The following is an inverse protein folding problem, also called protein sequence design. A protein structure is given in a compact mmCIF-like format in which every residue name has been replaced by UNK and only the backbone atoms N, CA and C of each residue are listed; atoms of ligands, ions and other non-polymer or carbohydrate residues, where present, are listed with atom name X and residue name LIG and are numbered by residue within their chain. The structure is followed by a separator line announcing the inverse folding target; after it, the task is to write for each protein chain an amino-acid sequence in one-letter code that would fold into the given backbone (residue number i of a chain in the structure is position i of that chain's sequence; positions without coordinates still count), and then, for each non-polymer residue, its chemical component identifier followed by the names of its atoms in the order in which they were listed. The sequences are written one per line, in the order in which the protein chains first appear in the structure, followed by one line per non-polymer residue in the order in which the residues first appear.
data_IF_510382969300
#
_entry.id   IF_510382969300
#
_cell.length_a   1.000
_cell.length_b   1.000
_cell.length_c   1.000
_cell.angle_alpha   90.00
_cell.angle_beta   90.00
_cell.angle_gamma   90.00
#
_symmetry.space_group_name_H-M   'P 1'
#
loop_
_entity.id
_entity.type
_entity.pdbx_description
1 polymer ?
#
# COMPACT_ATOMS: atom_id res chain seq x y z
N UNK A 1 -58.68 -16.90 32.67
CA UNK A 1 -57.15 -16.26 33.09
C UNK A 1 -56.99 -15.19 32.40
N UNK A 2 -56.45 -13.44 33.07
CA UNK A 2 -56.06 -12.42 32.70
C UNK A 2 -54.76 -12.21 32.24
N UNK A 3 -54.15 -11.48 31.05
CA UNK A 3 -52.90 -10.95 31.28
C UNK A 3 -53.04 -9.91 30.84
N UNK A 4 -52.97 -8.80 32.01
CA UNK A 4 -52.96 -7.31 31.41
C UNK A 4 -51.12 -6.99 30.95
N UNK A 5 -51.14 -5.77 30.26
CA UNK A 5 -50.33 -5.47 30.39
C UNK A 5 -49.01 -5.02 28.53
N UNK A 6 -49.56 -4.58 27.78
CA UNK A 6 -49.01 -4.26 26.72
C UNK A 6 -49.67 -2.74 26.49
N UNK A 7 -49.01 -1.65 26.94
CA UNK A 7 -49.25 -0.09 26.89
C UNK A 7 -48.47 0.57 25.58
N UNK A 8 -49.50 -0.11 24.59
CA UNK A 8 -49.33 0.59 23.04
C UNK A 8 -48.86 2.29 23.14
N UNK A 9 -47.57 2.61 23.00
CA UNK A 9 -46.89 4.16 22.61
C UNK A 9 -47.56 4.09 21.17
N UNK A 10 -48.34 4.72 20.76
CA UNK A 10 -49.08 5.09 19.64
C UNK A 10 -47.55 5.29 18.63
N UNK A 11 -47.26 4.89 17.56
CA UNK A 11 -46.02 5.74 16.65
C UNK A 11 -46.79 7.49 16.63
N UNK A 12 -45.68 8.18 16.17
CA UNK A 12 -45.05 9.43 15.59
C UNK A 12 -45.92 9.54 14.41
N UNK A 13 -47.17 10.19 13.64
CA UNK A 13 -47.06 10.12 12.03
C UNK A 13 -46.01 11.01 11.21
N UNK A 14 -45.71 10.04 11.02
CA UNK A 14 -44.30 10.24 9.95
C UNK A 14 -43.63 9.51 9.68
N UNK A 15 -43.01 8.15 10.12
CA UNK A 15 -41.96 7.28 10.23
C UNK A 15 -42.65 6.51 9.35
N UNK A 16 -42.30 6.85 7.97
CA UNK A 16 -42.14 5.66 6.28
C UNK A 16 -41.99 4.70 7.26
N UNK A 17 -42.60 3.66 7.31
CA UNK A 17 -41.64 2.16 7.50
C UNK A 17 -41.63 1.76 6.04
N UNK A 18 -40.28 1.10 5.78
CA UNK A 18 -39.82 0.60 4.94
C UNK A 18 -40.62 -0.39 5.52
N UNK A 19 -41.78 -1.27 4.61
CA UNK A 19 -42.48 -2.43 5.07
C UNK A 19 -42.03 -3.36 3.68
N UNK A 20 -41.20 -4.05 3.65
CA UNK A 20 -41.08 -4.90 2.45
C UNK A 20 -42.62 -5.57 2.32
N UNK A 21 -42.99 -5.61 1.92
CA UNK A 21 -44.44 -6.34 1.63
C UNK A 21 -43.69 -7.93 1.50
N UNK A 22 -44.57 -8.75 2.00
CA UNK A 22 -44.60 -10.08 2.21
C UNK A 22 -44.15 -10.64 0.72
N UNK A 23 -42.81 -11.12 0.51
CA UNK A 23 -42.02 -11.60 -0.70
C UNK A 23 -41.56 -13.50 -0.24
N UNK A 24 -42.42 -13.85 -1.11
CA UNK A 24 -42.07 -15.55 -1.33
C UNK A 24 -41.13 -16.13 -1.10
N UNK A 25 -41.37 -17.70 -0.72
CA UNK A 25 -40.40 -18.35 -0.17
C UNK A 25 -39.12 -18.37 -0.64
N UNK A 26 -38.93 -18.23 -2.09
CA UNK A 26 -37.62 -18.43 -2.83
C UNK A 26 -36.77 -17.14 -2.88
N UNK A 27 -37.24 -16.15 -2.43
CA UNK A 27 -36.46 -14.75 -2.29
C UNK A 27 -36.07 -15.19 -0.86
N UNK A 28 -36.22 -14.99 -0.02
CA UNK A 28 -35.80 -15.81 1.14
C UNK A 28 -34.82 -16.37 1.64
N UNK A 29 -34.87 -17.62 0.35
CA UNK A 29 -34.04 -18.55 0.63
C UNK A 29 -32.94 -18.12 -0.39
N UNK A 30 -32.67 -17.17 -1.69
CA UNK A 30 -31.55 -16.27 -2.06
C UNK A 30 -31.28 -15.15 -0.89
N UNK A 31 -31.82 -14.46 0.23
CA UNK A 31 -31.34 -13.26 0.72
C UNK A 31 -30.66 -14.11 1.69
N UNK A 32 -30.95 -15.47 2.18
CA UNK A 32 -30.06 -16.63 3.09
C UNK A 32 -28.88 -16.98 2.82
N UNK A 33 -28.70 -16.92 1.22
CA UNK A 33 -27.11 -18.09 1.23
C UNK A 33 -26.61 -16.20 0.39
N UNK A 34 -27.10 -15.39 0.28
CA UNK A 34 -26.30 -13.98 0.02
C UNK A 34 -25.56 -13.37 1.52
N UNK A 35 -26.74 -13.27 2.59
CA UNK A 35 -26.68 -13.41 3.95
C UNK A 35 -25.20 -14.07 4.24
N UNK A 36 -25.03 -15.05 4.18
CA UNK A 36 -24.40 -15.79 4.70
C UNK A 36 -22.64 -15.44 3.70
N UNK A 37 -23.01 -15.22 2.39
CA UNK A 37 -21.47 -15.14 1.62
C UNK A 37 -20.97 -13.88 1.90
N UNK A 38 -21.85 -12.75 2.64
CA UNK A 38 -21.48 -11.56 2.41
C UNK A 38 -20.71 -11.56 4.21
N UNK A 39 -21.23 -12.06 5.53
CA UNK A 39 -20.67 -12.46 6.51
C UNK A 39 -19.62 -13.24 6.44
N UNK A 40 -19.01 -13.99 5.36
CA UNK A 40 -18.29 -14.25 5.55
C UNK A 40 -16.63 -13.36 4.82
N UNK A 41 -17.00 -13.23 4.00
CA UNK A 41 -16.18 -12.05 3.35
C UNK A 41 -15.91 -10.93 4.28
N UNK A 42 -16.34 -10.44 5.41
CA UNK A 42 -16.27 -9.59 6.01
C UNK A 42 -15.39 -10.54 7.37
N UNK A 43 -15.92 -11.46 7.58
CA UNK A 43 -14.80 -12.59 8.37
C UNK A 43 -13.16 -12.50 7.55
N UNK A 44 -13.49 -12.66 6.50
CA UNK A 44 -11.70 -12.74 5.89
C UNK A 44 -11.17 -11.70 5.88
N UNK A 45 -12.01 -10.60 5.11
CA UNK A 45 -11.47 -8.59 5.11
C UNK A 45 -10.75 -8.56 6.36
N UNK A 46 -11.24 -8.98 7.78
CA UNK A 46 -10.94 -8.77 9.02
C UNK A 46 -10.00 -9.25 9.28
N UNK A 47 -9.84 -10.80 9.35
CA UNK A 47 -8.68 -11.61 9.64
C UNK A 47 -7.29 -11.35 8.69
N UNK A 48 -7.67 -10.79 7.26
CA UNK A 48 -6.45 -10.20 6.79
C UNK A 48 -6.07 -8.54 7.13
N UNK A 49 -6.81 -8.40 7.70
CA UNK A 49 -6.73 -6.35 8.28
C UNK A 49 -5.74 -6.90 9.61
N UNK A 50 -6.25 -7.78 10.54
CA UNK A 50 -5.58 -8.01 12.24
C UNK A 50 -4.43 -8.80 11.26
N UNK A 51 -4.14 -9.64 10.70
CA UNK A 51 -2.78 -10.34 10.06
C UNK A 51 -1.89 -8.91 9.53
N UNK A 52 -2.44 -7.96 8.86
CA UNK A 52 -1.61 -7.11 8.29
C UNK A 52 -1.06 -5.90 9.51
N UNK A 53 -1.89 -5.81 10.72
CA UNK A 53 -1.68 -5.31 11.88
C UNK A 53 -0.66 -5.57 12.90
N UNK A 54 -0.67 -7.14 12.83
CA UNK A 54 0.17 -7.80 13.19
C UNK A 54 1.69 -7.62 13.28
N UNK A 55 1.79 -7.88 11.46
CA UNK A 55 2.51 -7.81 10.61
C UNK A 55 3.40 -6.34 10.83
N UNK A 56 2.79 -5.29 11.04
CA UNK A 56 3.07 -4.27 11.19
C UNK A 56 3.61 -3.86 12.69
N UNK A 57 3.02 -4.57 13.70
CA UNK A 57 3.36 -4.54 15.38
C UNK A 57 4.89 -5.56 15.07
N UNK A 58 4.87 -6.45 14.74
CA UNK A 58 6.27 -7.14 14.78
C UNK A 58 7.69 -6.74 13.57
N UNK A 59 6.98 -5.61 12.75
CA UNK A 59 7.99 -4.92 11.83
C UNK A 59 8.42 -4.12 13.57
N UNK A 60 7.56 -3.03 13.52
CA UNK A 60 7.98 -2.38 14.97
C UNK A 60 8.88 -2.70 15.74
N UNK A 61 8.58 -3.80 16.33
CA UNK A 61 9.74 -4.72 17.62
C UNK A 61 10.80 -4.67 16.95
N UNK A 62 10.97 -5.27 16.07
CA UNK A 62 12.07 -5.53 15.33
C UNK A 62 13.09 -4.97 14.50
N UNK A 63 12.57 -3.77 13.79
CA UNK A 63 13.02 -2.74 13.25
C UNK A 63 14.23 -1.81 13.72
N UNK A 64 15.42 -2.56 13.77
CA UNK A 64 16.69 -1.64 14.31
C UNK A 64 17.11 -0.35 13.06
N UNK A 65 16.51 -0.70 11.75
CA UNK A 65 17.64 0.69 11.02
C UNK A 65 16.42 1.17 10.49
N UNK A 66 15.45 1.45 10.62
CA UNK A 66 14.56 2.25 9.30
C UNK A 66 13.36 3.71 10.05
N UNK A 67 13.07 4.00 8.94
CA UNK A 67 12.35 5.55 9.48
C UNK A 67 11.10 4.86 10.14
N UNK A 68 10.79 5.27 11.69
CA UNK A 68 9.70 4.65 12.52
C UNK A 68 7.98 5.63 12.16
N UNK A 69 8.87 6.95 11.12
CA UNK A 69 7.34 7.87 11.09
C UNK A 69 6.57 7.22 9.49
N UNK A 70 7.76 6.58 8.55
CA UNK A 70 6.59 5.59 7.73
C UNK A 70 5.46 4.34 8.32
N UNK A 71 6.31 3.92 9.05
CA UNK A 71 5.87 2.65 10.54
C UNK A 71 4.66 2.99 10.80
N UNK A 72 4.82 4.07 11.45
CA UNK A 72 3.45 4.43 11.87
C UNK A 72 2.34 5.34 11.37
N UNK A 73 2.89 5.67 9.99
CA UNK A 73 1.81 5.69 8.99
C UNK A 73 1.22 4.91 8.58
N UNK A 74 1.81 3.56 8.24
CA UNK A 74 1.05 2.21 7.73
C UNK A 74 0.36 1.41 8.93
N UNK A 75 0.56 1.56 9.81
CA UNK A 75 0.20 1.10 10.80
C UNK A 75 -0.88 1.66 11.42
N UNK A 76 -1.10 3.24 11.56
CA UNK A 76 -2.41 3.46 11.83
C UNK A 76 -3.46 3.94 10.66
N UNK A 77 -2.64 3.31 9.43
CA UNK A 77 -3.58 3.77 7.94
C UNK A 77 -4.46 2.07 8.05
N UNK A 78 -3.56 0.98 8.78
CA UNK A 78 -3.88 -0.31 8.78
C UNK A 78 -5.21 -0.09 10.09
N UNK A 79 -5.19 -0.03 11.03
CA UNK A 79 -5.93 0.40 12.57
C UNK A 79 -7.10 1.13 11.89
N UNK A 80 -6.63 1.71 11.00
CA UNK A 80 -8.24 2.99 10.33
C UNK A 80 -9.19 1.69 9.54
N UNK A 81 -8.26 0.95 8.56
CA UNK A 81 -8.86 -0.38 7.86
C UNK A 81 -9.58 -1.06 8.64
N UNK A 82 -8.78 -1.60 9.36
CA UNK A 82 -9.57 -2.57 10.50
C UNK A 82 -11.05 -1.74 11.72
N UNK A 83 -10.92 -1.03 11.83
CA UNK A 83 -11.72 -0.27 12.43
C UNK A 83 -13.18 -0.22 11.41
N UNK A 84 -13.00 -0.09 10.38
CA UNK A 84 -13.87 0.45 9.25
C UNK A 84 -14.77 -0.91 9.12
N UNK A 85 -13.83 -2.24 8.58
CA UNK A 85 -14.03 -3.74 8.39
C UNK A 85 -14.97 -4.16 9.53
N UNK A 86 -14.56 -3.65 11.33
CA UNK A 86 -15.60 -4.36 12.06
C UNK A 86 -16.87 -3.19 12.23
N UNK A 87 -16.85 -2.19 11.74
CA UNK A 87 -17.83 -1.34 12.26
C UNK A 87 -19.31 -2.43 10.73
N UNK A 88 -18.45 -1.95 9.33
CA UNK A 88 -19.24 -2.75 8.63
C UNK A 88 -19.98 -3.84 8.71
N UNK A 89 -19.07 -4.85 9.23
CA UNK A 89 -19.24 -6.15 10.00
C UNK A 89 -20.23 -6.43 10.88
N UNK A 90 -20.32 -5.18 11.77
CA UNK A 90 -21.25 -4.78 12.68
C UNK A 90 -22.51 -4.02 12.19
N UNK A 91 -22.83 -3.55 11.57
CA UNK A 91 -23.95 -2.96 10.88
C UNK A 91 -24.34 -4.13 9.59
N UNK A 92 -23.81 -4.97 9.34
CA UNK A 92 -24.36 -5.94 8.37
C UNK A 92 -24.83 -7.00 9.03
N UNK A 93 -24.44 -7.25 10.04
CA UNK A 93 -25.25 -8.54 11.04
C UNK A 93 -26.19 -8.03 11.72
N UNK A 94 -26.12 -6.47 12.44
CA UNK A 94 -27.41 -6.38 12.86
C UNK A 94 -28.97 -5.74 11.90
N UNK A 95 -28.45 -5.67 10.43
CA UNK A 95 -28.98 -5.78 9.41
C UNK A 95 -29.81 -6.93 8.90
N UNK A 96 -28.73 -8.07 9.23
CA UNK A 96 -29.13 -9.85 8.87
C UNK A 96 -30.24 -10.16 9.93
N UNK A 97 -29.67 -9.72 11.33
CA UNK A 97 -30.89 -9.94 12.80
C UNK A 97 -31.92 -9.30 12.39
N UNK A 98 -31.73 -8.14 12.08
CA UNK A 98 -33.52 -7.38 12.33
C UNK A 98 -33.79 -6.82 10.67
N UNK A 99 -33.62 -7.17 9.71
CA UNK A 99 -34.05 -7.24 8.57
C UNK A 99 -34.27 -5.51 8.07
N UNK A 100 -33.47 -4.62 9.13
CA UNK A 100 -33.64 -2.91 8.59
C UNK A 100 -31.73 -2.68 9.13
N UNK A 101 -31.94 -1.61 8.34
CA UNK A 101 -30.94 -1.62 8.15
C UNK A 101 -30.81 0.09 8.62
N UNK A 102 -30.19 -0.19 10.56
CA UNK A 102 -30.43 0.72 11.37
C UNK A 102 -28.97 1.10 12.06
N UNK A 103 -28.41 2.18 11.26
CA UNK A 103 -26.82 3.00 12.52
C UNK A 103 -27.03 3.91 13.01
N UNK A 104 -26.50 3.34 14.35
CA UNK A 104 -26.66 5.13 15.28
C UNK A 104 -25.61 5.64 14.94
N UNK A 105 -25.92 7.41 15.05
CA UNK A 105 -25.65 8.26 14.73
C UNK A 105 -23.89 8.26 14.86
N UNK A 106 -23.38 8.25 16.31
CA UNK A 106 -22.49 7.73 16.63
C UNK A 106 -21.27 7.07 15.71
N UNK A 107 -22.26 5.86 15.62
CA UNK A 107 -21.21 5.04 14.82
C UNK A 107 -21.03 5.40 13.42
N UNK A 108 -22.16 5.81 12.76
CA UNK A 108 -21.31 6.49 11.30
C UNK A 108 -20.59 8.05 11.61
N UNK A 109 -20.58 8.62 12.78
CA UNK A 109 -19.69 9.91 13.11
C UNK A 109 -18.26 8.94 12.98
N UNK A 110 -17.71 7.51 13.75
CA UNK A 110 -17.03 6.96 13.75
C UNK A 110 -16.71 6.63 12.30
N UNK A 111 -17.25 5.83 11.65
CA UNK A 111 -17.16 5.37 10.07
C UNK A 111 -16.53 6.45 9.37
N UNK A 112 -16.91 7.54 9.11
CA UNK A 112 -16.67 9.03 8.54
C UNK A 112 -15.18 9.56 9.12
N UNK A 113 -14.76 9.31 10.52
CA UNK A 113 -13.68 9.70 11.40
C UNK A 113 -12.26 9.00 10.67
N UNK A 114 -12.67 7.48 10.23
CA UNK A 114 -12.03 6.14 9.92
C UNK A 114 -11.73 6.26 8.52
N UNK A 115 -12.59 6.83 7.67
CA UNK A 115 -12.53 7.12 6.39
C UNK A 115 -11.33 8.22 6.32
N UNK A 116 -12.07 9.57 6.84
CA UNK A 116 -10.66 10.82 7.03
C UNK A 116 -9.48 10.16 7.50
N UNK A 117 -8.93 9.80 8.63
CA UNK A 117 -8.08 8.74 9.05
C UNK A 117 -7.28 8.14 8.08
N UNK A 118 -7.54 7.09 6.88
CA UNK A 118 -7.16 6.11 5.92
C UNK A 118 -6.64 7.10 4.77
N UNK A 119 -7.37 8.31 5.07
CA UNK A 119 -6.83 9.63 3.60
C UNK A 119 -5.83 10.12 4.42
N UNK A 120 -5.66 10.45 5.44
CA UNK A 120 -4.74 10.94 6.02
C UNK A 120 -3.01 10.65 6.39
N UNK A 121 -3.35 9.51 6.78
CA UNK A 121 -1.95 8.44 7.34
C UNK A 121 -2.10 7.74 6.28
N UNK A 122 -2.81 7.29 4.94
CA UNK A 122 -2.10 6.99 3.34
C UNK A 122 -1.29 8.20 2.86
N UNK A 123 -1.70 9.53 3.19
CA UNK A 123 -1.20 10.68 2.44
C UNK A 123 0.30 10.86 3.49
N UNK A 124 0.48 10.24 4.74
CA UNK A 124 1.34 10.65 5.65
C UNK A 124 2.98 9.27 5.12
N UNK A 125 2.22 8.15 4.97
CA UNK A 125 2.90 7.30 4.12
C UNK A 125 3.71 7.78 2.83
N UNK A 126 2.70 8.25 1.93
CA UNK A 126 3.73 8.59 1.16
C UNK A 126 4.48 9.98 0.92
N UNK A 127 4.03 10.82 1.90
CA UNK A 127 4.90 11.91 2.40
C UNK A 127 6.84 11.45 2.54
N UNK A 128 6.49 10.45 3.79
CA UNK A 128 7.50 9.75 4.29
C UNK A 128 8.53 9.23 3.57
N UNK A 129 7.59 8.34 2.67
CA UNK A 129 8.54 7.70 1.10
C UNK A 129 9.05 8.86 0.38
N UNK A 130 8.19 9.71 -0.29
CA UNK A 130 8.90 10.60 -1.20
C UNK A 130 9.84 11.08 -0.77
N UNK A 131 10.71 11.27 0.31
CA UNK A 131 11.54 12.43 0.90
C UNK A 131 11.94 13.54 0.20
N UNK A 132 10.83 14.01 0.25
CA UNK A 132 10.72 15.64 -0.76
C UNK A 132 10.99 16.96 0.16
N UNK A 133 11.76 17.66 -0.23
CA UNK A 133 12.15 18.68 0.27
C UNK A 133 11.29 19.71 1.29
N UNK A 134 12.42 19.75 2.33
CA UNK A 134 12.04 20.08 3.61
C UNK A 134 10.31 20.88 3.27
N UNK A 135 10.42 22.19 2.75
CA UNK A 135 9.56 23.43 2.63
C UNK A 135 8.50 23.10 2.11
N UNK A 136 8.31 22.44 0.82
CA UNK A 136 7.23 21.82 0.38
C UNK A 136 6.38 20.76 1.13
N UNK A 137 7.48 19.62 1.47
CA UNK A 137 6.68 18.63 2.72
C UNK A 137 5.82 19.44 3.91
N UNK A 138 6.25 19.88 4.78
CA UNK A 138 5.50 20.94 5.62
C UNK A 138 4.16 21.70 5.14
N UNK A 139 4.26 22.34 3.90
CA UNK A 139 2.82 22.92 3.40
C UNK A 139 2.53 21.74 3.10
N UNK A 140 2.59 20.55 2.27
CA UNK A 140 1.49 19.38 2.24
C UNK A 140 0.91 19.13 3.41
N UNK A 141 1.67 18.70 4.54
CA UNK A 141 1.27 18.22 5.74
C UNK A 141 0.29 19.23 6.03
N UNK A 142 0.45 20.91 6.11
CA UNK A 142 -0.47 22.01 6.70
C UNK A 142 -1.90 21.87 5.72
N UNK A 143 -2.00 22.24 4.60
CA UNK A 143 -2.77 21.94 3.67
C UNK A 143 -3.61 20.30 4.04
N UNK A 144 -2.61 19.33 4.11
CA UNK A 144 -3.81 17.80 4.62
C UNK A 144 -4.62 18.08 5.74
N UNK A 145 -3.82 18.94 6.88
CA UNK A 145 -4.69 19.13 8.11
C UNK A 145 -5.59 19.85 8.23
N UNK A 146 -5.57 20.45 7.61
CA UNK A 146 -6.99 21.93 7.40
C UNK A 146 -7.85 21.20 6.30
N UNK A 147 -7.74 20.38 5.83
CA UNK A 147 -8.32 19.63 4.62
C UNK A 147 -9.24 18.81 5.41
N UNK A 148 -8.74 17.85 6.69
CA UNK A 148 -8.90 16.93 7.10
C UNK A 148 -9.88 17.32 8.56
N UNK A 149 -9.19 18.41 9.27
CA UNK A 149 -9.99 19.23 10.34
C UNK A 149 -11.40 19.50 9.72
N UNK A 150 -11.22 19.79 8.35
CA UNK A 150 -12.59 20.98 7.97
C UNK A 150 -13.65 19.76 7.32
N UNK A 151 -13.26 18.47 6.98
CA UNK A 151 -13.91 17.24 6.85
C UNK A 151 -14.08 16.85 8.19
N UNK A 152 -13.74 17.01 9.67
CA UNK A 152 -13.99 16.55 10.62
C UNK A 152 -15.20 17.19 11.44
N UNK A 153 -14.98 18.68 11.17
CA UNK A 153 -16.07 19.33 11.57
C UNK A 153 -17.30 19.45 11.01
N UNK A 154 -17.15 19.36 9.68
CA UNK A 154 -18.74 19.12 8.67
C UNK A 154 -19.15 17.76 8.68
N UNK A 155 -18.86 16.63 9.02
CA UNK A 155 -18.78 15.41 9.42
C UNK A 155 -19.80 15.26 10.42
N UNK A 156 -19.33 16.11 11.78
CA UNK A 156 -20.03 16.15 13.50
C UNK A 156 -20.79 16.84 13.26
N UNK A 157 -21.16 17.70 12.38
CA UNK A 157 -22.08 18.92 11.95
C UNK A 157 -23.64 18.07 11.11
N UNK A 158 -22.95 17.13 9.88
CA UNK A 158 -24.22 16.59 9.39
C UNK A 158 -24.74 15.50 10.18
N UNK A 159 -23.64 14.15 10.50
CA UNK A 159 -23.92 13.20 11.03
C UNK A 159 -24.60 13.37 12.66
N UNK A 160 -23.77 14.31 13.39
CA UNK A 160 -24.15 14.07 15.07
C UNK A 160 -25.36 14.96 14.74
N UNK A 161 -26.10 15.90 14.09
CA UNK A 161 -26.98 16.91 14.49
C UNK A 161 -28.38 16.91 13.45
N UNK A 162 -27.80 16.32 12.24
CA UNK A 162 -28.66 16.49 10.81
C UNK A 162 -29.56 15.26 10.46
N UNK A 163 -29.20 14.28 11.16
CA UNK A 163 -29.58 12.86 10.44
C UNK A 163 -30.44 12.07 12.19
N UNK A 164 -31.14 11.07 11.62
CA UNK A 164 -32.05 10.78 12.89
C UNK A 164 -31.12 9.02 13.37
N UNK A 165 -32.00 8.18 13.67
CA UNK A 165 -31.08 7.02 13.75
C UNK A 165 -31.40 5.80 12.44
N UNK A 166 -32.22 5.94 11.75
CA UNK A 166 -32.01 5.44 10.73
C UNK A 166 -31.61 6.20 9.30
N UNK A 167 -30.42 7.13 9.35
CA UNK A 167 -30.22 7.78 8.27
C UNK A 167 -30.88 8.75 7.26
N UNK A 168 -31.94 8.66 7.87
CA UNK A 168 -33.08 9.86 7.25
C UNK A 168 -33.02 11.34 7.49
N UNK A 169 -32.93 12.27 6.89
CA UNK A 169 -32.81 13.22 7.24
C UNK A 169 -34.42 14.04 6.46
N UNK A 170 -34.86 14.56 7.16
CA UNK A 170 -36.17 15.23 7.62
C UNK A 170 -36.59 15.77 5.61
N UNK A 171 -37.49 16.05 5.08
CA UNK A 171 -37.39 16.44 3.70
C UNK A 171 -37.58 17.95 3.54
N UNK A 172 -36.50 18.53 2.66
CA UNK A 172 -36.50 20.14 2.60
C UNK A 172 -35.13 20.60 2.85
N UNK A 173 -34.51 21.96 3.29
CA UNK A 173 -33.47 22.22 3.31
C UNK A 173 -32.79 21.65 4.32
N UNK A 174 -32.67 20.80 5.01
CA UNK A 174 -31.70 19.61 6.15
C UNK A 174 -31.06 18.98 4.74
N UNK A 175 -31.88 18.23 4.55
CA UNK A 175 -31.22 17.41 3.61
C UNK A 175 -30.05 17.67 2.03
N UNK A 176 -30.41 18.84 1.53
CA UNK A 176 -30.01 19.52 1.05
C UNK A 176 -28.59 19.80 1.68
N UNK A 177 -28.36 20.27 2.48
CA UNK A 177 -27.10 20.42 3.31
C UNK A 177 -26.05 19.39 3.60
N UNK A 178 -26.91 18.12 3.80
CA UNK A 178 -26.35 16.85 4.36
C UNK A 178 -25.82 16.45 3.59
N UNK A 179 -26.38 16.33 2.17
CA UNK A 179 -25.97 15.82 0.92
C UNK A 179 -24.86 17.20 0.26
N UNK A 180 -24.96 17.77 0.40
CA UNK A 180 -23.50 18.94 0.20
C UNK A 180 -22.38 18.39 0.62
N UNK A 181 -22.91 18.41 2.34
CA UNK A 181 -21.44 17.99 3.32
C UNK A 181 -20.75 16.96 2.92
N UNK A 182 -21.35 15.90 2.32
CA UNK A 182 -21.41 14.61 1.87
C UNK A 182 -20.16 14.95 0.39
N UNK A 183 -20.73 15.17 -0.40
CA UNK A 183 -19.96 15.27 -1.66
C UNK A 183 -18.62 16.10 -1.37
N UNK A 184 -19.17 17.31 -0.69
CA UNK A 184 -17.76 18.35 -0.27
C UNK A 184 -16.65 17.43 0.22
N UNK A 185 -17.40 15.92 1.40
CA UNK A 185 -16.31 15.14 2.17
C UNK A 185 -15.52 14.18 1.29
N UNK A 186 -16.28 13.64 0.13
CA UNK A 186 -15.73 12.95 -0.79
C UNK A 186 -14.94 13.54 -1.68
N UNK A 187 -15.56 14.58 -2.11
CA UNK A 187 -14.07 15.51 -3.06
C UNK A 187 -13.33 16.22 -2.26
N UNK A 188 -13.30 16.21 -0.86
CA UNK A 188 -12.03 16.72 -0.37
C UNK A 188 -10.73 15.53 0.01
N UNK A 189 -11.54 14.54 0.19
CA UNK A 189 -10.70 13.46 0.07
C UNK A 189 -9.95 12.46 -0.82
N UNK A 190 -10.75 12.48 -2.38
CA UNK A 190 -10.41 12.21 -3.03
C UNK A 190 -9.51 13.22 -3.73
N UNK A 191 -9.05 14.13 -3.46
CA UNK A 191 -8.57 15.49 -4.19
C UNK A 191 -7.02 15.38 -2.97
N UNK A 192 -7.21 15.29 -1.76
CA UNK A 192 -6.26 15.32 -0.68
C UNK A 192 -5.19 13.42 -1.07
N UNK A 193 -6.16 12.90 -1.44
CA UNK A 193 -5.28 11.33 -1.77
C UNK A 193 -4.20 11.11 -3.55
N UNK A 194 -5.64 12.04 -4.57
CA UNK A 194 -4.83 11.84 -6.09
C UNK A 194 -3.39 13.38 -5.84
N UNK A 195 -3.86 14.46 -5.22
CA UNK A 195 -2.82 15.18 -4.91
C UNK A 195 -1.41 14.73 -4.57
N UNK A 196 -1.59 13.65 -3.01
CA UNK A 196 -0.27 13.24 -3.04
C UNK A 196 0.12 12.32 -4.00
N UNK A 197 -0.60 11.30 -4.60
CA UNK A 197 -0.03 10.57 -5.81
C UNK A 197 0.87 10.80 -6.64
N UNK A 198 0.17 11.96 -7.19
CA UNK A 198 0.45 12.89 -8.27
C UNK A 198 2.08 13.22 -7.76
N UNK A 199 1.95 13.80 -6.85
CA UNK A 199 3.28 14.04 -6.42
C UNK A 199 4.13 13.42 -5.92
N UNK A 200 3.73 12.03 -5.75
CA UNK A 200 4.65 10.89 -5.32
C UNK A 200 5.27 10.10 -6.75
N UNK A 201 4.51 9.99 -7.81
CA UNK A 201 4.87 9.59 -9.02
C UNK A 201 6.25 9.66 -9.69
N UNK A 202 6.24 11.30 -9.48
CA UNK A 202 7.80 11.19 -10.05
C UNK A 202 8.94 11.43 -9.10
N UNK A 203 9.24 10.86 -7.62
CA UNK A 203 9.91 11.08 -6.92
C UNK A 203 10.19 9.15 -6.61
N UNK A 204 8.85 8.65 -6.84
CA UNK A 204 9.33 6.87 -6.65
C UNK A 204 10.12 6.71 -7.29
N UNK A 205 11.45 6.11 -7.03
CA UNK A 205 12.35 5.87 -7.80
C UNK A 205 12.21 4.01 -7.81
N UNK A 206 11.87 3.34 -6.89
CA UNK A 206 11.36 1.64 -7.30
C UNK A 206 10.34 2.00 -8.03
N UNK A 207 10.25 0.86 -8.85
CA UNK A 207 9.14 0.76 -9.65
C UNK A 207 7.81 -0.16 -9.01
N UNK A 208 8.26 -1.04 -8.48
CA UNK A 208 7.81 -2.03 -8.03
C UNK A 208 6.59 -1.22 -6.85
N UNK A 209 7.10 -0.16 -5.85
CA UNK A 209 6.68 0.50 -4.98
C UNK A 209 5.79 1.31 -5.25
N UNK A 210 6.39 1.97 -6.81
CA UNK A 210 5.49 2.77 -7.09
C UNK A 210 4.01 2.18 -7.99
N UNK A 211 4.10 1.16 -8.04
CA UNK A 211 3.11 -0.20 -8.44
C UNK A 211 1.83 0.08 -7.57
N UNK A 212 2.90 -0.17 -6.15
CA UNK A 212 1.64 -1.07 -4.95
C UNK A 212 1.09 0.90 -4.44
N UNK A 213 1.79 1.83 -4.65
CA UNK A 213 1.21 3.01 -3.93
C UNK A 213 0.13 3.59 -5.29
N UNK A 214 0.44 3.34 -6.19
CA UNK A 214 -0.68 3.56 -7.16
C UNK A 214 -2.29 2.83 -7.26
N UNK A 215 -2.05 1.28 -7.02
CA UNK A 215 -3.41 0.62 -6.88
C UNK A 215 -3.73 0.90 -5.73
N UNK A 216 -3.34 1.16 -4.44
CA UNK A 216 -3.86 1.63 -2.78
C UNK A 216 -4.04 2.49 -3.06
N UNK A 217 -3.68 3.48 -3.59
CA UNK A 217 -4.34 4.84 -4.07
C UNK A 217 -5.91 5.16 -4.83
N UNK A 218 -5.87 4.38 -5.41
CA UNK A 218 -6.85 4.15 -6.82
C UNK A 218 -8.14 3.15 -5.88
N UNK A 219 -7.65 2.15 -5.09
CA UNK A 219 -8.68 1.69 -4.42
C UNK A 219 -9.21 2.60 -3.24
N UNK A 220 -8.39 3.12 -2.71
CA UNK A 220 -8.99 4.36 -1.55
C UNK A 220 -9.81 5.23 -2.00
N UNK A 221 -9.82 5.77 -3.54
CA UNK A 221 -10.49 6.63 -4.37
C UNK A 221 -11.99 6.09 -4.19
N UNK A 222 -11.60 4.77 -4.85
CA UNK A 222 -13.01 3.78 -5.43
C UNK A 222 -13.76 3.44 -4.43
N UNK A 223 -13.32 2.70 -3.02
CA UNK A 223 -13.94 3.11 -1.71
C UNK A 223 -14.46 4.12 -1.81
N UNK A 224 -13.89 5.67 -1.29
CA UNK A 224 -14.85 6.49 -1.03
C UNK A 224 -15.70 7.22 -1.84
N UNK A 225 -15.39 7.11 -2.68
CA UNK A 225 -16.85 7.23 -3.79
C UNK A 225 -18.18 6.41 -4.03
N UNK A 226 -17.25 4.73 -3.66
CA UNK A 226 -18.51 3.90 -3.64
C UNK A 226 -19.38 4.66 -2.28
N UNK A 227 -18.76 4.21 -1.23
CA UNK A 227 -19.29 4.76 0.02
C UNK A 227 -20.06 6.06 -0.33
N UNK A 228 -19.73 7.39 -0.28
CA UNK A 228 -20.34 9.17 -0.86
C UNK A 228 -21.38 8.31 -1.55
N UNK A 229 -21.64 7.67 -2.46
CA UNK A 229 -22.69 7.20 -3.21
C UNK A 229 -23.38 6.27 -2.36
N UNK A 230 -23.43 5.54 -1.81
CA UNK A 230 -24.45 4.29 -0.55
C UNK A 230 -25.07 5.76 0.09
N UNK A 231 -24.14 6.38 0.85
CA UNK A 231 -24.78 7.49 1.85
C UNK A 231 -25.73 8.52 1.06
N UNK A 232 -25.28 9.35 -0.22
CA UNK A 232 -26.42 10.57 -0.94
C UNK A 232 -27.56 9.28 -1.52
N UNK A 233 -27.27 8.09 -1.58
CA UNK A 233 -28.85 7.62 -1.74
C UNK A 233 -29.32 7.40 -0.71
N UNK A 234 -29.05 6.81 0.23
CA UNK A 234 -29.95 6.83 1.66
C UNK A 234 -30.47 8.01 1.95
N UNK A 235 -29.64 9.02 1.75
CA UNK A 235 -30.20 10.79 2.56
C UNK A 235 -31.31 10.54 1.80
N UNK A 236 -31.92 10.35 -0.09
CA UNK A 236 -32.74 10.65 -0.98
C UNK A 236 -33.59 9.72 -0.52
N UNK A 237 -33.99 8.68 0.42
CA UNK A 237 -34.74 7.93 0.55
C UNK A 237 -35.17 6.21 0.07
N UNK A 238 -33.65 6.45 -0.95
CA UNK A 238 -33.86 5.70 -1.95
C UNK A 238 -33.19 4.31 -1.13
N UNK A 239 -33.27 2.83 -1.41
CA UNK A 239 -32.67 1.93 -1.45
C UNK A 239 -31.07 2.06 -2.06
N UNK A 240 -30.00 1.70 -1.17
CA UNK A 240 -28.51 1.74 -2.09
C UNK A 240 -28.36 0.93 -3.30
N UNK A 241 -27.96 1.33 -4.22
CA UNK A 241 -27.77 -0.06 -5.43
C UNK A 241 -26.88 -0.97 -5.33
N UNK A 242 -26.01 -1.20 -4.11
CA UNK A 242 -25.63 -2.04 -3.51
C UNK A 242 -26.18 -2.91 -2.68
N UNK A 243 -27.64 -2.81 -2.01
CA UNK A 243 -28.58 -3.37 -1.31
C UNK A 243 -29.59 -4.00 -2.68
N UNK A 244 -29.09 -4.02 -3.58
CA UNK A 244 -29.75 -4.78 -5.42
C UNK A 244 -28.73 -5.69 -5.65
N UNK A 245 -27.18 -5.68 -4.91
CA UNK A 245 -26.45 -6.79 -5.53
C UNK A 245 -26.04 -7.93 -3.97
N UNK A 246 -25.65 -9.19 -4.83
CA UNK A 246 -25.56 -10.25 -3.80
C UNK A 246 -24.07 -9.97 -3.21
N UNK A 247 -23.49 -8.88 -3.45
CA UNK A 247 -22.03 -8.66 -2.59
C UNK A 247 -21.72 -7.25 -2.62
N UNK A 248 -21.66 -6.45 -1.44
CA UNK A 248 -21.30 -5.22 -1.56
C UNK A 248 -20.14 -4.76 -1.41
N UNK A 249 -19.70 -4.28 -2.35
CA UNK A 249 -18.37 -3.56 -2.91
C UNK A 249 -17.32 -2.81 -1.98
N UNK A 250 -18.12 -2.39 -0.54
CA UNK A 250 -16.86 -1.63 0.08
C UNK A 250 -16.30 -3.13 0.56
N UNK A 251 -16.95 -4.36 0.82
CA UNK A 251 -16.09 -5.31 1.79
C UNK A 251 -14.84 -5.71 0.79
N UNK A 252 -15.11 -5.62 -0.91
CA UNK A 252 -14.31 -5.88 -1.86
C UNK A 252 -12.56 -4.92 -2.07
N UNK A 253 -13.28 -2.92 -1.38
CA UNK A 253 -12.33 -2.75 -1.91
C UNK A 253 -11.27 -2.88 -0.19
N UNK A 254 -12.31 -3.09 0.91
CA UNK A 254 -11.01 -3.21 2.01
C UNK A 254 -10.75 -4.43 1.82
N UNK A 255 -10.77 -5.63 1.45
CA UNK A 255 -9.62 -6.98 1.06
C UNK A 255 -8.95 -6.93 0.33
N UNK A 256 -8.98 -5.71 -0.54
CA UNK A 256 -7.84 -5.69 -1.45
C UNK A 256 -7.04 -4.46 -1.18
N UNK A 257 -7.74 -3.24 -0.44
CA UNK A 257 -6.56 -2.87 0.44
C UNK A 257 -5.60 -3.44 0.66
N UNK A 258 -6.60 -4.66 2.01
CA UNK A 258 -5.82 -5.06 3.42
C UNK A 258 -4.09 -6.01 2.42
N UNK A 259 -5.11 -6.49 1.52
CA UNK A 259 -4.09 -7.99 0.61
C UNK A 259 -2.75 -6.66 -0.01
N UNK A 260 -3.01 -5.75 -0.97
CA UNK A 260 -2.29 -4.61 -1.20
C UNK A 260 -1.51 -4.29 0.06
N UNK A 261 -1.51 -3.83 0.60
CA UNK A 261 -1.04 -3.29 2.01
C UNK A 261 0.20 -4.49 2.46
N UNK A 262 -0.37 -5.48 2.73
CA UNK A 262 0.45 -6.42 3.32
C UNK A 262 1.52 -6.75 2.13
N UNK A 263 1.09 -6.91 1.28
CA UNK A 263 2.39 -7.02 -0.30
C UNK A 263 3.05 -5.69 -0.29
N UNK A 264 2.74 -5.03 0.12
CA UNK A 264 3.33 -2.98 -0.08
C UNK A 264 4.57 -4.02 0.99
N UNK A 265 3.98 -3.74 1.88
CA UNK A 265 4.92 -3.61 3.34
C UNK A 265 5.79 -5.23 3.22
N UNK A 266 5.34 -6.42 2.45
CA UNK A 266 6.69 -7.44 1.98
C UNK A 266 7.75 -6.41 1.17
N UNK A 267 7.48 -5.97 0.30
CA UNK A 267 8.46 -5.53 -0.48
C UNK A 267 9.49 -4.88 -0.48
N UNK A 268 8.54 -4.15 0.77
CA UNK A 268 9.35 -2.99 1.40
C UNK A 268 10.51 -3.37 2.36
N UNK A 269 10.09 -4.22 3.83
CA UNK A 269 10.57 -4.73 4.67
C UNK A 269 11.57 -6.85 4.44
N UNK A 270 10.58 -7.48 4.13
CA UNK A 270 11.00 -8.49 4.17
C UNK A 270 12.30 -8.92 3.18
N UNK A 271 12.31 -8.23 1.82
CA UNK A 271 13.40 -8.38 1.08
C UNK A 271 14.50 -7.91 1.77
N UNK A 272 14.60 -7.09 2.63
CA UNK A 272 16.13 -6.48 3.27
C UNK A 272 16.63 -8.09 4.47
N UNK A 273 15.39 -8.48 4.96
CA UNK A 273 15.74 -9.54 6.03
C UNK A 273 16.24 -10.88 5.18
N UNK A 274 15.84 -10.97 4.26
CA UNK A 274 15.88 -12.57 3.20
C UNK A 274 17.28 -11.90 2.27
N UNK A 275 17.75 -11.09 1.67
CA UNK A 275 18.83 -10.40 0.93
C UNK A 275 19.81 -10.15 2.04
N UNK A 276 19.74 -10.13 3.03
CA UNK A 276 20.91 -9.64 4.21
C UNK A 276 21.94 -11.58 4.26
N UNK A 277 20.85 -12.54 4.11
CA UNK A 277 21.04 -13.76 3.89
C UNK A 277 21.13 -14.64 2.49
N UNK A 278 21.28 -13.98 1.74
CA UNK A 278 20.96 -14.24 0.31
C UNK A 278 22.28 -13.40 -0.41
N UNK A 279 22.20 -12.38 -0.68
CA UNK A 279 23.16 -11.46 -1.60
C UNK A 279 24.70 -11.46 -1.15
N UNK A 280 25.39 -12.46 -0.44
CA UNK A 280 26.58 -13.11 -0.93
C UNK A 280 26.62 -13.93 -1.85
N UNK A 281 25.96 -14.57 -2.43
CA UNK A 281 25.95 -15.56 -3.64
C UNK A 281 26.80 -15.09 -4.43
N UNK A 282 28.17 -15.85 -4.59
CA UNK A 282 28.76 -15.72 -5.17
C UNK A 282 29.21 -15.26 -6.52
N UNK A 283 27.91 -16.60 -7.06
CA UNK A 283 27.62 -16.55 -8.42
C UNK A 283 27.18 -15.39 -9.40
N UNK A 284 26.74 -14.38 -8.48
CA UNK A 284 26.29 -12.90 -9.66
C UNK A 284 27.60 -12.03 -9.43
N UNK A 285 28.71 -11.64 -8.85
CA UNK A 285 30.21 -11.45 -8.90
C UNK A 285 31.13 -11.88 -9.54
N UNK A 286 30.68 -13.23 -9.42
CA UNK A 286 31.77 -14.21 -10.81
C UNK A 286 31.39 -13.52 -11.84
N UNK A 287 30.01 -13.85 -12.53
CA UNK A 287 29.73 -13.31 -13.92
C UNK A 287 29.90 -12.00 -14.11
N UNK A 288 29.43 -10.99 -13.20
CA UNK A 288 30.61 -9.51 -13.68
C UNK A 288 31.75 -9.33 -13.73
N UNK A 289 32.57 -10.39 -13.29
CA UNK A 289 33.90 -10.15 -12.92
C UNK A 289 34.78 -10.40 -14.73
N UNK A 290 33.89 -11.68 -14.93
CA UNK A 290 34.29 -12.43 -16.16
C UNK A 290 33.59 -11.60 -17.00
N UNK A 291 32.27 -11.10 -17.26
CA UNK A 291 31.99 -10.07 -18.49
C UNK A 291 33.14 -8.42 -18.38
N UNK A 292 33.47 -8.37 -17.03
CA UNK A 292 34.61 -6.84 -17.30
C UNK A 292 35.51 -7.14 -17.87
N UNK A 293 36.02 -8.31 -17.53
CA UNK A 293 37.48 -8.57 -17.68
C UNK A 293 37.47 -8.98 -19.47
N UNK A 294 36.33 -9.21 -19.85
CA UNK A 294 36.27 -9.51 -21.61
C UNK A 294 36.18 -8.16 -22.16
N UNK A 295 35.37 -7.31 -21.68
CA UNK A 295 35.27 -6.07 -22.46
C UNK A 295 37.00 -5.30 -22.20
N UNK A 296 37.42 -5.34 -20.63
CA UNK A 296 39.10 -4.68 -20.70
C UNK A 296 39.95 -5.29 -22.28
N UNK A 297 39.91 -6.58 -22.35
CA UNK A 297 40.73 -7.65 -23.33
C UNK A 297 40.28 -7.06 -24.80
N UNK A 298 39.16 -6.77 -24.99
CA UNK A 298 38.58 -6.00 -26.09
C UNK A 298 39.02 -5.14 -26.61
N UNK A 299 38.71 -4.12 -25.10
CA UNK A 299 39.04 -2.57 -25.77
C UNK A 299 40.62 -2.19 -26.09
N UNK A 300 41.32 -3.43 -24.93
CA UNK A 300 42.65 -2.77 -25.54
C UNK A 300 43.59 -4.13 -26.11
N UNK A 301 42.75 -4.56 -27.10
CA UNK A 301 43.00 -5.70 -28.13
C UNK A 301 44.35 -6.74 -27.45
N UNK A 302 44.00 -7.55 -26.23
CA UNK A 302 44.67 -8.55 -25.58
C UNK A 302 44.07 -9.70 -26.39
N UNK A 303 45.72 -10.49 -26.60
CA UNK A 303 45.16 -11.94 -27.62
C UNK A 303 44.28 -12.97 -26.70
N UNK A 304 43.80 -13.68 -26.99
CA UNK A 304 43.32 -14.78 -25.67
C UNK A 304 44.09 -15.14 -24.85
N UNK A 305 45.25 -15.65 -25.22
CA UNK A 305 46.41 -15.93 -24.28
C UNK A 305 46.55 -14.99 -23.32
N UNK A 306 46.86 -13.63 -23.82
CA UNK A 306 47.23 -12.17 -22.79
C UNK A 306 45.72 -12.24 -21.46
N UNK A 307 44.32 -12.64 -22.34
CA UNK A 307 43.36 -12.55 -21.27
C UNK A 307 43.26 -13.73 -20.61
N UNK A 308 43.42 -14.60 -20.93
CA UNK A 308 43.78 -15.98 -19.76
C UNK A 308 44.84 -15.77 -18.66
N UNK A 309 46.14 -14.82 -18.72
CA UNK A 309 46.82 -14.39 -17.87
C UNK A 309 46.39 -13.45 -17.09
N UNK A 310 45.85 -12.52 -17.64
CA UNK A 310 45.16 -11.17 -16.77
C UNK A 310 44.19 -11.76 -15.91
N UNK A 311 43.49 -12.83 -16.35
CA UNK A 311 42.49 -13.19 -15.28
C UNK A 311 43.04 -14.27 -14.29
N UNK A 312 44.05 -15.23 -14.24
CA UNK A 312 44.63 -15.52 -13.30
C UNK A 312 45.65 -14.30 -12.06
N UNK A 313 45.94 -13.71 -13.20
CA UNK A 313 46.75 -12.22 -12.65
C UNK A 313 45.64 -11.53 -11.71
N UNK A 314 44.29 -11.46 -12.16
CA UNK A 314 43.35 -10.71 -11.21
C UNK A 314 42.76 -11.43 -9.98
N UNK A 315 42.87 -12.38 -10.08
CA UNK A 315 42.59 -13.58 -8.86
C UNK A 315 43.83 -13.71 -7.92
N UNK A 316 44.91 -13.37 -8.51
CA UNK A 316 46.28 -13.24 -7.60
C UNK A 316 47.48 -14.24 -7.19
N UNK A 317 46.91 -15.29 -8.57
CA UNK A 317 48.33 -16.07 -8.76
C UNK A 317 49.49 -15.34 -9.05
N UNK A 318 50.44 -16.08 -8.68
CA UNK A 318 52.00 -15.42 -8.66
C UNK A 318 52.52 -15.91 -10.08
N UNK A 319 53.41 -15.29 -10.94
CA UNK A 319 54.15 -15.71 -12.22
C UNK A 319 54.16 -17.04 -12.24
N UNK A 320 54.65 -17.61 -11.24
CA UNK A 320 54.65 -19.05 -10.88
C UNK A 320 53.48 -20.09 -11.31
N UNK A 321 52.83 -19.53 -10.53
CA UNK A 321 51.63 -20.49 -10.60
C UNK A 321 50.81 -20.33 -11.66
N UNK A 322 50.55 -19.09 -12.35
CA UNK A 322 49.91 -19.16 -13.74
C UNK A 322 50.75 -19.73 -14.77
N UNK A 323 52.33 -20.10 -14.65
CA UNK A 323 53.13 -20.73 -15.61
C UNK A 323 52.72 -22.41 -15.10
N UNK A 324 52.40 -22.58 -13.96
CA UNK A 324 52.02 -23.84 -13.56
C UNK A 324 50.44 -24.53 -13.88
N UNK A 325 49.57 -23.45 -14.08
CA UNK A 325 48.38 -23.50 -14.35
C UNK A 325 47.90 -23.66 -16.16
N UNK A 326 48.82 -22.28 -16.78
CA UNK A 326 48.35 -22.76 -18.30
C UNK A 326 49.59 -23.74 -18.86
N UNK A 327 50.93 -24.40 -18.29
CA UNK A 327 51.56 -25.41 -18.57
C UNK A 327 52.24 -24.52 -19.68
N UNK A 328 53.10 -23.23 -19.47
CA UNK A 328 54.03 -22.51 -20.00
C UNK A 328 55.13 -22.44 -19.08
N UNK A 329 55.70 -21.86 -19.54
CA UNK A 329 57.30 -21.54 -19.24
C UNK A 329 57.18 -19.90 -17.90
N UNK A 330 57.61 -20.00 -16.72
CA UNK A 330 57.77 -18.76 -16.49
C UNK A 330 58.31 -17.05 -16.89
N UNK A 331 59.21 -17.38 -18.07
CA UNK A 331 59.41 -16.65 -18.59
C UNK A 331 58.90 -16.04 -19.76
N UNK A 332 57.51 -17.24 -20.02
CA UNK A 332 56.31 -16.70 -21.26
C UNK A 332 55.09 -16.26 -20.25
N UNK A 333 54.88 -16.40 -19.07
CA UNK A 333 54.17 -15.37 -18.75
C UNK A 333 55.07 -14.21 -18.17
N UNK A 334 56.04 -14.27 -17.64
CA UNK A 334 56.78 -12.54 -17.69
C UNK A 334 56.13 -11.84 -18.82
N UNK A 335 56.60 -12.10 -20.17
CA UNK A 335 56.09 -11.82 -21.59
C UNK A 335 54.98 -11.38 -21.36
N UNK A 336 54.05 -12.28 -20.99
CA UNK A 336 52.69 -12.12 -20.95
C UNK A 336 52.16 -10.92 -20.75
N UNK A 337 52.30 -10.82 -18.87
CA UNK A 337 51.98 -10.13 -18.05
C UNK A 337 52.89 -8.48 -18.27
N UNK A 338 54.14 -8.21 -19.31
CA UNK A 338 55.09 -6.96 -19.70
C UNK A 338 53.97 -6.39 -20.63
N UNK A 339 53.49 -7.24 -21.66
CA UNK A 339 52.59 -6.94 -22.64
C UNK A 339 51.36 -6.50 -22.53
N UNK A 340 50.45 -6.87 -21.40
CA UNK A 340 49.26 -6.95 -20.47
C UNK A 340 49.49 -5.58 -20.13
N UNK A 341 50.43 -4.94 -19.35
CA UNK A 341 50.70 -3.42 -18.76
C UNK A 341 50.72 -2.55 -19.36
N UNK A 342 51.68 -3.11 -20.68
CA UNK A 342 51.58 -1.90 -21.59
C UNK A 342 50.39 -1.63 -22.60
N UNK A 343 49.57 -2.57 -23.03
CA UNK A 343 48.20 -2.54 -23.48
C UNK A 343 47.39 -1.75 -23.06
N UNK A 344 47.15 -2.05 -21.45
CA UNK A 344 46.27 -1.70 -20.82
C UNK A 344 46.89 -0.25 -20.01
N UNK A 345 48.15 0.33 -20.26
CA UNK A 345 48.82 1.42 -19.68
C UNK A 345 49.33 1.30 -18.08
N UNK A 346 49.15 0.14 -17.78
CA UNK A 346 49.57 0.24 -16.20
C UNK A 346 51.01 -0.11 -16.51
N UNK A 347 51.55 0.18 -15.15
CA UNK A 347 52.60 -0.36 -14.71
C UNK A 347 53.10 -1.31 -13.13
N UNK A 348 51.41 -1.35 -12.31
CA UNK A 348 51.64 -2.45 -11.43
C UNK A 348 50.45 -3.41 -11.36
N UNK A 349 50.71 -4.50 -11.24
CA UNK A 349 49.60 -5.78 -10.24
C UNK A 349 48.51 -4.75 -9.49
N UNK A 350 48.66 -3.98 -8.56
CA UNK A 350 47.79 -3.27 -7.76
C UNK A 350 46.76 -2.24 -8.75
N UNK A 351 47.37 -2.11 -9.65
CA UNK A 351 46.27 -1.16 -10.57
C UNK A 351 45.85 -1.89 -11.46
N UNK A 352 46.17 -3.24 -11.97
CA UNK A 352 45.50 -3.92 -12.78
C UNK A 352 44.08 -4.77 -11.94
N UNK A 353 44.09 -4.83 -10.66
CA UNK A 353 43.47 -5.09 -9.68
C UNK A 353 42.15 -3.93 -9.15
N UNK A 354 42.64 -2.88 -9.34
CA UNK A 354 42.22 -1.44 -9.02
C UNK A 354 41.18 -1.58 -10.47
N UNK A 355 41.52 -1.54 -11.50
CA UNK A 355 40.90 -1.97 -12.80
C UNK A 355 39.86 -2.53 -12.95
N UNK A 356 40.17 -3.69 -12.86
CA UNK A 356 39.19 -5.11 -12.48
C UNK A 356 38.20 -4.61 -11.66
N UNK A 357 38.25 -4.16 -10.97
CA UNK A 357 37.51 -3.70 -9.03
C UNK A 357 35.89 -3.26 -9.48
N UNK A 358 35.71 -3.52 -8.34
CA UNK A 358 34.06 -2.44 -8.56
C UNK A 358 34.19 -0.53 -8.65
N UNK A 359 34.72 0.19 -9.36
CA UNK A 359 34.39 1.23 -8.96
C UNK A 359 35.21 2.48 -10.67
N UNK A 360 35.98 1.44 -11.18
CA UNK A 360 36.75 2.30 -12.64
C UNK A 360 36.29 1.66 -13.70
N UNK A 361 35.69 1.76 -14.57
CA UNK A 361 35.57 0.93 -15.93
C UNK A 361 35.91 2.04 -16.56
N UNK A 362 36.56 1.90 -17.79
CA UNK A 362 37.62 2.84 -19.03
C UNK A 362 36.08 3.85 -19.36
N UNK A 363 36.14 4.88 -18.89
CA UNK A 363 36.02 5.98 -19.36
C UNK A 363 36.02 7.28 -18.58
N UNK A 364 36.56 7.01 -17.31
CA UNK A 364 36.94 7.84 -16.74
C UNK A 364 38.55 8.27 -17.12
N UNK A 365 38.94 9.14 -18.15
CA UNK A 365 40.13 9.71 -18.11
C UNK A 365 40.37 11.05 -16.88
N UNK A 366 41.86 10.72 -16.34
CA UNK A 366 42.25 11.34 -15.60
C UNK A 366 42.48 13.10 -15.80
#
# INVERSE_FOLDING_TARGET
MRCHGCLLRRPLPGACHFRFRALERNDLKERSMFGEIFFFTYIFAGFVGLLAILLVALLSKYWTSGNKQLLSAVRNFMICTAIMDGLYFYMNYLFLKTGIYTTQPALRVLDSFTFIGQAYFWSAYIREKCQLPQPRRKRMTLVTLCLCAGCLLTNLASYGFLMNDYYFVSAGPPRMLAAVIEVLLCVSLTFITVWHLLKALDELVQKKIRIFVTILSILIIGDNLLNSFNVLHLMTGSSPPSSHFPLDFTVVFIFLINIFTILLIYQEDFRALFHITVDFSVENVENDIESRLDLIAQSHGLTLREREVLELAYEGLTNPEIAEELIISKYTVKRHMHNIFEKLDISTRMELVHLVGPGNGPGGRL
#
